data_IF_439583009151
#
_entry.id   IF_439583009151
#
_cell.length_a   1.000
_cell.length_b   1.000
_cell.length_c   1.000
_cell.angle_alpha   90.00
_cell.angle_beta   90.00
_cell.angle_gamma   90.00
#
_symmetry.space_group_name_H-M   'P 1'
#
loop_
_entity.id
_entity.type
_entity.pdbx_description
1 polymer ?
#
# COMPACT_ATOMS: atom_id res chain seq x y z
N UNK A 1 23.52 -18.36 44.74
CA UNK A 1 22.17 -18.57 44.02
C UNK A 1 21.43 -17.20 43.23
N UNK A 2 21.14 -16.40 44.19
CA UNK A 2 20.83 -15.03 43.44
C UNK A 2 21.50 -14.46 42.63
N UNK A 3 22.86 -14.51 41.69
CA UNK A 3 24.03 -13.99 41.06
C UNK A 3 23.68 -15.08 39.25
N UNK A 4 23.55 -16.38 40.06
CA UNK A 4 22.87 -17.09 38.28
C UNK A 4 21.50 -17.17 38.21
N UNK A 5 20.44 -16.80 38.80
CA UNK A 5 19.07 -16.60 39.00
C UNK A 5 18.95 -15.04 38.21
N UNK A 6 19.88 -14.12 38.95
CA UNK A 6 19.75 -12.44 37.70
C UNK A 6 20.35 -12.99 36.61
N UNK A 7 21.58 -13.54 36.18
CA UNK A 7 22.29 -13.40 34.78
C UNK A 7 21.34 -14.41 34.03
N UNK A 8 20.25 -15.36 34.62
CA UNK A 8 19.46 -16.29 33.67
C UNK A 8 17.56 -15.14 33.39
N UNK A 9 17.55 -14.56 34.52
CA UNK A 9 16.63 -13.27 33.76
C UNK A 9 17.05 -12.20 32.97
N UNK A 10 18.37 -11.83 33.35
CA UNK A 10 18.71 -10.64 32.33
C UNK A 10 18.75 -11.59 30.94
N UNK A 11 19.38 -12.86 30.74
CA UNK A 11 19.11 -13.40 29.34
C UNK A 11 18.15 -13.70 28.63
N UNK A 12 17.13 -13.89 29.57
CA UNK A 12 15.18 -13.82 29.37
C UNK A 12 15.08 -13.08 28.49
N UNK A 13 15.00 -11.91 29.40
CA UNK A 13 15.19 -10.48 28.88
C UNK A 13 15.64 -9.89 27.78
N UNK A 14 16.88 -10.17 27.19
CA UNK A 14 17.56 -9.82 26.53
C UNK A 14 16.58 -10.84 24.95
N UNK A 15 16.40 -12.15 25.55
CA UNK A 15 15.93 -12.90 23.94
C UNK A 15 14.67 -12.56 23.78
N UNK A 16 14.03 -11.85 24.91
CA UNK A 16 12.42 -11.66 24.57
C UNK A 16 12.77 -10.22 23.65
N UNK A 17 13.69 -9.67 23.74
CA UNK A 17 13.79 -7.95 23.70
C UNK A 17 14.19 -8.31 21.71
N UNK A 18 15.18 -9.21 21.45
CA UNK A 18 15.67 -9.91 20.46
C UNK A 18 14.55 -10.08 19.83
N UNK A 19 13.60 -11.26 19.84
CA UNK A 19 12.77 -11.85 19.24
C UNK A 19 11.47 -10.84 18.74
N UNK A 20 11.53 -9.88 19.69
CA UNK A 20 10.43 -8.52 19.65
C UNK A 20 10.98 -7.96 18.24
N UNK A 21 12.51 -7.17 18.29
CA UNK A 21 13.20 -6.93 17.14
C UNK A 21 13.25 -7.49 16.09
N UNK A 22 12.74 -8.79 16.09
CA UNK A 22 13.47 -9.48 14.74
C UNK A 22 11.85 -10.01 14.49
N UNK A 23 10.81 -9.66 15.10
CA UNK A 23 9.19 -9.83 14.71
C UNK A 23 9.28 -8.64 13.94
N UNK A 24 9.66 -7.20 14.33
CA UNK A 24 9.49 -6.28 14.13
C UNK A 24 10.02 -5.96 12.60
N UNK A 25 11.33 -6.33 12.84
CA UNK A 25 12.30 -6.19 11.34
C UNK A 25 11.76 -7.12 10.24
N UNK A 26 10.79 -8.07 10.59
CA UNK A 26 10.69 -9.84 9.54
C UNK A 26 9.20 -8.49 8.76
N UNK A 27 8.01 -8.00 9.99
CA UNK A 27 7.27 -7.20 9.73
C UNK A 27 7.45 -6.25 8.49
N UNK A 28 8.44 -5.79 8.60
CA UNK A 28 9.05 -4.66 8.14
C UNK A 28 9.31 -5.12 7.04
N UNK A 29 10.24 -6.03 6.68
CA UNK A 29 11.29 -6.17 5.77
C UNK A 29 10.40 -7.98 4.70
N UNK A 30 9.89 -8.32 5.46
CA UNK A 30 8.77 -8.89 4.83
C UNK A 30 7.32 -8.38 4.11
N UNK A 31 7.71 -7.37 3.05
CA UNK A 31 7.02 -6.47 1.98
C UNK A 31 5.97 -7.53 2.06
N UNK A 32 4.78 -6.88 2.43
CA UNK A 32 3.67 -7.16 2.43
C UNK A 32 2.99 -7.70 0.71
N UNK A 33 2.39 -8.86 0.34
CA UNK A 33 2.34 -9.12 -0.73
C UNK A 33 1.24 -8.48 -0.71
N UNK A 34 0.15 -8.05 -1.86
CA UNK A 34 -0.96 -7.68 -2.07
C UNK A 34 -1.75 -8.77 -2.27
N UNK A 35 -3.40 -8.98 -1.78
CA UNK A 35 -3.75 -9.56 -2.02
C UNK A 35 -4.83 -10.32 -3.31
N UNK A 36 -4.75 -9.16 -3.89
CA UNK A 36 -5.60 -8.89 -5.77
C UNK A 36 -4.35 -7.68 -6.12
N UNK A 37 -4.33 -7.77 -7.51
CA UNK A 37 -3.44 -6.75 -8.10
C UNK A 37 -4.62 -6.89 -9.70
N UNK A 38 -4.40 -5.58 -9.83
CA UNK A 38 -5.32 -5.43 -11.09
C UNK A 38 -3.79 -4.31 -11.79
N UNK A 39 -3.89 -4.81 -13.70
CA UNK A 39 -3.03 -3.80 -14.06
C UNK A 39 -3.78 -3.31 -15.16
N UNK A 40 -3.40 -2.02 -15.73
CA UNK A 40 -4.35 -1.51 -16.64
C UNK A 40 -3.34 -0.90 -17.91
N UNK A 41 -2.63 -0.98 -18.55
CA UNK A 41 -1.88 -1.04 -19.52
C UNK A 41 -2.13 -0.05 -20.12
N UNK A 42 -1.42 0.96 -19.91
CA UNK A 42 -1.29 2.54 -21.45
C UNK A 42 -1.72 2.18 -22.72
N UNK A 43 -3.03 2.79 -23.37
CA UNK A 43 -2.66 2.42 -24.93
C UNK A 43 -1.93 2.69 -25.84
N UNK A 44 -0.57 2.86 -25.39
CA UNK A 44 0.85 2.47 -26.12
C UNK A 44 1.51 1.88 -25.60
N UNK A 45 1.37 0.93 -24.55
CA UNK A 45 1.84 0.00 -24.20
C UNK A 45 2.56 -0.18 -23.24
N UNK A 46 3.38 1.84 -23.30
CA UNK A 46 4.86 1.91 -22.74
C UNK A 46 4.54 1.89 -21.28
N UNK A 47 2.93 2.02 -20.19
CA UNK A 47 3.16 1.95 -19.07
C UNK A 47 2.05 1.15 -18.55
N UNK A 48 1.67 0.98 -17.11
CA UNK A 48 0.80 0.43 -16.62
C UNK A 48 0.47 1.04 -15.43
N UNK A 49 -0.77 1.36 -15.22
CA UNK A 49 -1.17 1.28 -13.92
C UNK A 49 -1.64 0.17 -12.74
N UNK A 50 -1.04 0.19 -11.71
CA UNK A 50 -1.23 -1.09 -11.54
C UNK A 50 -2.19 -0.97 -9.75
N UNK A 51 -3.34 -1.75 -9.82
CA UNK A 51 -4.13 -0.96 -8.40
C UNK A 51 -3.84 -2.59 -7.56
N UNK A 52 -3.14 -2.40 -6.51
CA UNK A 52 -2.83 -3.65 -5.82
C UNK A 52 -3.67 -3.44 -4.24
N UNK A 53 -4.33 -4.18 -3.67
CA UNK A 53 -5.21 -4.19 -2.46
C UNK A 53 -4.69 -5.15 -1.34
N UNK A 54 -4.89 -4.86 -0.17
CA UNK A 54 -4.06 -5.54 0.90
C UNK A 54 -5.31 -5.60 2.05
N UNK A 55 -5.58 -6.82 1.84
CA UNK A 55 -6.91 -7.60 2.93
C UNK A 55 -5.93 -8.00 4.02
N UNK A 56 -6.91 -8.24 5.45
CA UNK A 56 -6.20 -8.74 6.48
C UNK A 56 -6.27 -8.49 8.37
N UNK A 57 -5.67 -9.63 9.16
CA UNK A 57 -5.76 -8.69 10.31
C UNK A 57 -6.95 -9.53 11.06
N UNK A 58 -8.35 -10.56 10.81
CA UNK A 58 -8.77 -11.35 10.98
C UNK A 58 -10.18 -10.35 11.50
N UNK A 59 -10.94 -11.49 12.75
CA UNK A 59 -11.89 -10.85 13.04
C UNK A 59 -11.97 -9.48 13.69
N UNK A 60 -10.57 -9.06 14.67
CA UNK A 60 -10.02 -8.57 15.62
C UNK A 60 -9.97 -7.42 15.67
N UNK A 61 -8.83 -6.83 14.66
CA UNK A 61 -8.39 -6.30 13.75
C UNK A 61 -8.20 -5.97 12.08
N UNK A 62 -9.43 -5.74 11.41
CA UNK A 62 -9.33 -5.88 10.12
C UNK A 62 -8.67 -4.84 9.48
N UNK A 63 -7.92 -5.08 8.58
CA UNK A 63 -7.49 -3.76 7.55
C UNK A 63 -7.67 -3.89 6.47
N UNK A 64 -7.94 -2.72 5.47
CA UNK A 64 -8.09 -2.89 4.05
C UNK A 64 -7.85 -1.75 3.73
N UNK A 65 -6.80 -1.84 2.40
CA UNK A 65 -6.19 -0.63 1.95
C UNK A 65 -5.68 -0.81 0.19
N UNK A 66 -5.58 0.11 -0.02
CA UNK A 66 -5.58 0.06 -1.80
C UNK A 66 -4.35 0.92 -2.07
N UNK A 67 -3.73 1.13 -3.03
CA UNK A 67 -2.42 1.30 -3.86
C UNK A 67 -2.52 1.80 -4.75
N UNK A 68 -2.37 2.69 -5.75
CA UNK A 68 -2.26 2.61 -7.51
C UNK A 68 -1.29 3.16 -7.45
N UNK A 69 -0.23 2.63 -8.27
CA UNK A 69 1.20 2.74 -8.97
C UNK A 69 0.84 2.87 -10.46
N UNK A 70 1.99 3.68 -11.12
CA UNK A 70 1.96 4.04 -11.91
C UNK A 70 3.55 3.24 -12.67
N UNK A 71 3.69 2.74 -13.50
CA UNK A 71 5.12 2.26 -13.71
C UNK A 71 5.19 2.35 -15.43
N UNK A 72 6.49 1.63 -15.73
CA UNK A 72 6.56 1.33 -17.36
C UNK A 72 5.83 -0.22 -16.84
N UNK A 73 5.72 -0.65 -18.45
CA UNK A 73 5.09 -1.99 -18.34
C UNK A 73 6.25 -3.11 -17.91
N UNK A 74 7.64 -2.48 -18.21
CA UNK A 74 9.16 -3.48 -17.94
C UNK A 74 9.13 -3.80 -16.22
N UNK A 75 8.47 -2.76 -15.60
CA UNK A 75 9.07 -2.73 -14.29
C UNK A 75 8.92 -4.00 -13.66
N UNK A 76 9.90 -4.45 -12.41
CA UNK A 76 9.65 -5.22 -11.73
C UNK A 76 8.39 -5.44 -11.20
N UNK A 77 8.21 -6.68 -9.42
CA UNK A 77 7.43 -6.62 -9.02
C UNK A 77 7.76 -5.58 -7.66
N UNK A 78 8.73 -5.43 -7.41
CA UNK A 78 8.87 -4.55 -6.30
C UNK A 78 8.84 -3.03 -6.53
N UNK A 79 9.01 -2.62 -8.21
CA UNK A 79 8.86 -1.17 -8.44
C UNK A 79 7.15 -1.17 -8.48
N UNK A 80 6.42 -2.22 -8.87
CA UNK A 80 5.41 -2.09 -8.98
C UNK A 80 4.78 -1.66 -7.23
N UNK A 81 5.26 -2.42 -6.15
CA UNK A 81 4.57 -2.50 -4.89
C UNK A 81 5.55 -1.13 -4.34
N UNK A 82 6.35 -0.53 -4.98
CA UNK A 82 7.31 0.30 -4.14
C UNK A 82 6.31 1.86 -3.67
N UNK A 83 6.51 2.29 -2.87
CA UNK A 83 5.56 3.42 -1.98
C UNK A 83 6.16 4.82 -3.01
N UNK A 84 7.49 4.98 -3.63
CA UNK A 84 7.49 5.88 -4.33
C UNK A 84 7.12 5.97 -5.60
N UNK A 85 6.76 5.11 -6.47
CA UNK A 85 5.64 5.23 -7.27
C UNK A 85 4.39 5.36 -6.86
N UNK A 86 3.92 5.48 -5.64
CA UNK A 86 1.98 5.50 -5.56
C UNK A 86 1.61 7.25 -5.73
N UNK A 87 0.29 6.90 -6.67
CA UNK A 87 0.35 8.34 -7.42
C UNK A 87 -1.12 8.41 -6.60
N UNK A 88 -1.94 7.03 -5.98
CA UNK A 88 -2.99 6.99 -4.68
C UNK A 88 -2.98 5.59 -4.04
N UNK A 89 -3.60 6.13 -2.62
CA UNK A 89 -3.32 5.36 -1.65
C UNK A 89 -4.67 5.28 -0.44
N UNK A 90 -6.18 4.62 -0.45
CA UNK A 90 -6.87 5.11 0.92
C UNK A 90 -7.00 3.52 1.22
N UNK A 91 -8.01 3.05 2.14
CA UNK A 91 -8.80 2.20 3.08
C UNK A 91 -9.89 1.75 1.84
N UNK A 92 -10.03 0.64 1.80
CA UNK A 92 -11.10 0.06 1.12
C UNK A 92 -12.50 0.47 1.00
N UNK A 93 -12.50 0.78 2.51
CA UNK A 93 -13.96 1.11 3.35
C UNK A 93 -14.33 2.42 2.84
N UNK A 94 -13.33 3.64 1.81
CA UNK A 94 -13.65 4.97 1.61
C UNK A 94 -14.62 4.82 0.40
N UNK A 95 -16.08 5.19 0.27
CA UNK A 95 -16.34 4.85 -0.48
C UNK A 95 -16.61 3.85 -1.92
N UNK A 96 -15.86 2.60 -1.68
CA UNK A 96 -14.93 1.43 -2.85
C UNK A 96 -14.11 1.53 -3.54
N UNK A 97 -14.18 0.64 -4.30
CA UNK A 97 -12.73 0.73 -4.79
C UNK A 97 -12.94 1.68 -6.14
N UNK A 98 -11.79 2.43 -6.63
CA UNK A 98 -11.56 3.29 -7.18
C UNK A 98 -11.38 2.97 -8.83
N UNK A 99 -12.59 3.80 -9.79
CA UNK A 99 -12.26 3.81 -11.15
C UNK A 99 -11.04 3.70 -11.66
N UNK A 100 -10.61 3.21 -12.66
CA UNK A 100 -9.11 3.38 -13.10
C UNK A 100 -9.16 3.68 -14.48
N UNK A 101 -8.98 4.76 -15.57
CA UNK A 101 -9.06 4.71 -17.00
C UNK A 101 -8.34 5.68 -17.60
N UNK A 102 -7.57 5.20 -18.69
CA UNK A 102 -6.02 5.92 -19.70
C UNK A 102 -7.15 6.94 -20.32
N UNK A 103 -6.66 7.86 -19.92
CA UNK A 103 -7.14 9.32 -20.89
C UNK A 103 -6.49 9.36 -21.89
N UNK A 104 -6.26 8.71 -23.04
CA UNK A 104 -4.89 8.55 -24.10
C UNK A 104 -3.79 8.20 -23.06
N UNK A 105 -2.22 8.65 -23.94
CA UNK A 105 -1.05 7.92 -23.45
C UNK A 105 -0.40 8.25 -22.33
N UNK A 106 -0.66 9.92 -21.71
CA UNK A 106 -0.31 9.99 -20.34
C UNK A 106 -1.05 10.64 -19.56
N UNK A 107 -2.40 10.33 -19.85
CA UNK A 107 -3.38 10.65 -18.41
C UNK A 107 -4.34 9.82 -18.07
N UNK A 108 -3.76 9.96 -16.35
CA UNK A 108 -4.64 8.57 -15.97
C UNK A 108 -6.04 9.44 -14.99
N UNK A 109 -7.46 8.97 -15.41
CA UNK A 109 -8.26 9.04 -14.75
C UNK A 109 -8.28 8.42 -13.61
N UNK A 110 -8.78 9.47 -12.72
CA UNK A 110 -9.22 7.91 -10.80
C UNK A 110 -10.29 8.68 -10.45
N UNK A 111 -11.32 7.95 -10.29
CA UNK A 111 -12.13 8.46 -10.01
C UNK A 111 -12.78 7.65 -8.13
N UNK A 112 -12.75 8.59 -7.23
CA UNK A 112 -13.35 7.72 -6.06
C UNK A 112 -14.25 8.37 -5.71
N UNK A 113 -14.59 7.34 -4.24
CA UNK A 113 -15.87 8.31 -4.11
C UNK A 113 -15.59 8.08 -2.30
N UNK A 114 -16.47 9.46 -1.65
CA UNK A 114 -16.29 9.51 -0.60
C UNK A 114 -17.34 8.75 0.65
N UNK A 115 -17.14 8.09 1.45
CA UNK A 115 -18.20 7.51 2.30
C UNK A 115 -18.47 8.76 3.67
N UNK A 116 -19.24 9.09 3.64
CA UNK A 116 -19.67 9.79 5.44
C UNK A 116 -19.61 9.58 6.31
N UNK A 117 -19.36 7.86 6.64
CA UNK A 117 -19.87 7.15 7.84
C UNK A 117 -19.10 6.72 8.54
N UNK A 118 -17.64 7.34 8.54
CA UNK A 118 -16.67 6.38 9.81
C UNK A 118 -16.21 7.35 10.52
N UNK A 119 -16.56 6.28 12.09
CA UNK A 119 -16.23 7.22 12.83
C UNK A 119 -14.32 7.79 13.34
N UNK A 120 -14.07 7.67 12.66
CA UNK A 120 -12.46 8.14 12.48
C UNK A 120 -12.22 8.32 10.96
N UNK A 121 -10.97 9.28 10.96
CA UNK A 121 -10.69 9.99 9.96
C UNK A 121 -9.80 9.00 9.05
N UNK A 122 -10.24 8.58 7.39
CA UNK A 122 -9.83 7.85 6.93
C UNK A 122 -8.77 9.24 5.84
N UNK A 123 -7.25 8.44 6.01
CA UNK A 123 -6.25 9.31 4.91
C UNK A 123 -6.40 8.77 3.87
N UNK A 124 -6.74 9.39 3.11
CA UNK A 124 -6.15 9.70 1.50
C UNK A 124 -5.30 9.82 1.00
N UNK A 125 -3.85 9.72 -0.02
CA UNK A 125 -2.98 10.17 -0.30
C UNK A 125 -2.82 10.43 -1.81
N UNK A 126 -2.23 11.48 -2.28
CA UNK A 126 -2.70 11.79 -3.86
C UNK A 126 -1.32 12.11 -4.06
N UNK A 127 -0.92 11.74 -5.39
CA UNK A 127 -0.26 12.55 -6.41
C UNK A 127 -0.45 12.94 -7.71
N UNK A 128 -0.31 14.20 -8.12
CA UNK A 128 -0.75 14.31 -9.62
C UNK A 128 0.24 14.04 -10.71
N UNK A 129 1.20 13.53 -10.24
CA UNK A 129 2.35 12.54 -11.31
C UNK A 129 2.39 11.22 -10.99
N UNK A 130 3.04 10.62 -11.31
CA UNK A 130 3.90 9.16 -11.51
C UNK A 130 5.27 9.78 -11.35
N UNK A 131 6.08 8.77 -10.79
CA UNK A 131 7.55 8.83 -10.23
C UNK A 131 8.58 9.51 -11.62
N UNK A 132 8.15 9.21 -12.30
CA UNK A 132 9.04 9.46 -14.20
C UNK A 132 8.30 10.81 -13.87
N UNK A 133 7.12 11.69 -13.43
CA UNK A 133 7.17 12.80 -13.90
C UNK A 133 5.83 13.20 -15.61
N UNK A 134 5.58 12.20 -15.90
CA UNK A 134 5.69 11.62 -17.51
C UNK A 134 3.93 11.50 -17.45
N UNK A 135 3.22 10.80 -16.44
CA UNK A 135 1.78 10.89 -16.57
C UNK A 135 1.26 11.38 -15.39
N UNK A 136 -0.16 12.16 -16.16
CA UNK A 136 -0.73 13.00 -15.44
C UNK A 136 -1.41 12.26 -14.63
N UNK A 137 -1.74 12.43 -13.43
CA UNK A 137 -2.98 12.21 -12.68
C UNK A 137 -4.11 12.75 -12.20
N UNK A 138 -5.17 12.53 -12.85
CA UNK A 138 -6.56 13.48 -11.96
C UNK A 138 -6.93 12.29 -11.75
N UNK A 139 -7.74 13.50 -10.95
CA UNK A 139 -8.43 12.71 -9.93
C UNK A 139 -9.98 13.50 -9.32
N UNK A 140 -10.93 12.55 -9.36
CA UNK A 140 -12.06 12.76 -10.01
C UNK A 140 -12.90 12.21 -8.07
N UNK A 141 -14.27 12.95 -7.85
CA UNK A 141 -15.22 12.58 -6.79
C UNK A 141 -16.20 12.13 -6.92
N UNK A 142 -16.30 10.80 -7.15
CA UNK A 142 -17.63 9.98 -7.30
C UNK A 142 -18.89 10.15 -6.49
N UNK A 143 -19.74 10.76 -6.74
CA UNK A 143 -21.40 10.84 -6.05
C UNK A 143 -21.65 9.89 -6.40
#
# INVERSE_FOLDING_TARGET
MIRKVLRFVVGALAFVGLLNIGLWAHARFSGETPEYVTDLPSPDGQYKAVLATWGGGGAISPYCYERLTVVSVKASQEEMIASDNMVFESECTTGGSPSITWQGNDTLQVGFALSESYAAPSTIKFRRKDASGRIAIKFEILR
#
